data_IF_696172656733
#
_entry.id   IF_696172656733
#
_cell.length_a   1.000
_cell.length_b   1.000
_cell.length_c   1.000
_cell.angle_alpha   90.00
_cell.angle_beta   90.00
_cell.angle_gamma   90.00
#
_symmetry.space_group_name_H-M   'P 1'
#
loop_
_entity.id
_entity.type
_entity.pdbx_description
1 polymer ?
#
# COMPACT_ATOMS: atom_id res chain seq x y z
N UNK A 1 8.90 -14.41 2.34
CA UNK A 1 10.44 -13.16 2.67
C UNK A 1 10.65 -13.00 3.51
N UNK A 2 11.40 -13.47 4.51
CA UNK A 2 11.88 -12.70 5.25
C UNK A 2 12.54 -11.13 5.45
N UNK A 3 12.54 -10.59 6.13
CA UNK A 3 12.93 -9.04 6.11
C UNK A 3 14.71 -9.35 5.25
N UNK A 4 15.33 -10.15 6.02
CA UNK A 4 16.65 -10.53 5.42
C UNK A 4 16.92 -10.71 3.45
N UNK A 5 15.68 -10.76 3.02
CA UNK A 5 15.70 -11.83 1.85
C UNK A 5 15.26 -10.46 0.90
N UNK A 6 14.20 -9.53 1.55
CA UNK A 6 14.27 -8.17 0.56
C UNK A 6 15.74 -7.38 0.34
N UNK A 7 16.87 -7.42 1.71
CA UNK A 7 17.41 -6.26 1.51
C UNK A 7 18.74 -7.07 0.86
N UNK A 8 19.31 -8.31 0.91
CA UNK A 8 19.84 -8.49 -0.50
C UNK A 8 19.34 -8.72 -1.71
N UNK A 9 17.82 -8.67 -2.17
CA UNK A 9 17.40 -8.19 -3.47
C UNK A 9 18.01 -6.90 -3.53
N UNK A 10 17.66 -6.31 -2.78
CA UNK A 10 17.85 -4.72 -2.98
C UNK A 10 18.97 -3.83 -2.82
N UNK A 11 20.29 -5.03 -2.56
CA UNK A 11 22.20 -5.23 -2.84
C UNK A 11 21.90 -5.59 -4.41
N UNK A 12 21.40 -6.38 -5.07
CA UNK A 12 21.68 -6.81 -5.89
C UNK A 12 21.72 -5.54 -7.27
N UNK A 13 22.96 -5.22 -7.75
CA UNK A 13 22.79 -4.43 -8.70
C UNK A 13 22.14 -5.11 -9.98
N UNK A 14 21.89 -5.71 -10.35
CA UNK A 14 21.13 -6.20 -11.65
C UNK A 14 19.47 -5.90 -11.20
N UNK A 15 19.19 -5.86 -9.93
CA UNK A 15 17.67 -5.69 -9.10
C UNK A 15 17.95 -3.80 -9.39
N UNK A 16 19.17 -3.02 -9.02
CA UNK A 16 18.69 -1.28 -9.33
C UNK A 16 19.21 -1.38 -10.44
N UNK A 17 19.52 -1.50 -11.18
CA UNK A 17 19.99 -1.26 -13.15
C UNK A 17 18.56 -1.09 -13.58
N UNK A 18 17.76 -2.71 -12.96
CA UNK A 18 16.38 -2.70 -13.87
C UNK A 18 15.32 -1.62 -12.90
N UNK A 19 15.27 -1.15 -12.13
CA UNK A 19 14.52 -0.02 -10.95
C UNK A 19 15.36 1.59 -11.87
N UNK A 20 15.86 1.53 -12.14
CA UNK A 20 16.44 3.16 -12.63
C UNK A 20 16.41 3.05 -13.94
N UNK A 21 15.59 1.72 -15.25
CA UNK A 21 15.21 1.49 -15.85
C UNK A 21 13.85 1.89 -16.05
N UNK A 22 13.02 1.60 -15.17
CA UNK A 22 11.36 1.92 -15.10
C UNK A 22 11.40 3.16 -15.53
N UNK A 23 9.73 3.41 -16.55
CA UNK A 23 9.25 4.57 -16.94
C UNK A 23 9.25 5.45 -15.30
N UNK A 24 8.99 6.88 -15.05
CA UNK A 24 9.00 7.61 -14.23
C UNK A 24 7.82 7.62 -13.63
N UNK A 25 6.71 7.22 -13.48
CA UNK A 25 5.26 6.81 -13.51
C UNK A 25 5.09 5.55 -12.34
N UNK A 26 5.74 4.43 -13.12
CA UNK A 26 5.97 3.23 -12.42
C UNK A 26 6.90 3.31 -11.33
N UNK A 27 8.44 4.11 -11.42
CA UNK A 27 9.20 4.07 -10.76
C UNK A 27 8.42 4.78 -9.12
N UNK A 28 7.80 5.91 -9.41
CA UNK A 28 7.22 6.59 -8.65
C UNK A 28 6.06 5.76 -7.51
N UNK A 29 5.73 5.29 -8.49
CA UNK A 29 4.62 4.26 -7.51
C UNK A 29 5.18 3.07 -6.84
N UNK A 30 6.04 2.14 -7.67
CA UNK A 30 6.74 1.81 -6.56
C UNK A 30 7.56 2.09 -5.78
N UNK A 31 8.28 3.33 -5.53
CA UNK A 31 8.91 3.65 -4.64
C UNK A 31 8.08 4.45 -3.49
N UNK A 32 6.71 4.62 -3.70
CA UNK A 32 5.98 5.19 -2.96
C UNK A 32 4.93 3.45 -2.09
N UNK A 33 5.08 2.38 -2.79
CA UNK A 33 4.60 1.57 -2.34
C UNK A 33 5.67 0.75 -1.39
N UNK A 34 6.81 0.71 -1.75
CA UNK A 34 7.95 0.37 -0.88
C UNK A 34 8.15 1.65 0.56
N UNK A 35 7.64 2.83 0.57
CA UNK A 35 8.02 3.16 1.88
C UNK A 35 7.41 3.17 2.97
N UNK A 36 6.03 2.67 1.92
CA UNK A 36 4.57 2.51 3.11
C UNK A 36 4.85 0.95 3.25
N UNK A 37 5.53 0.01 3.08
CA UNK A 37 5.97 -1.60 3.76
C UNK A 37 6.59 -1.61 4.12
N UNK A 38 8.01 -0.30 4.34
CA UNK A 38 8.92 -0.66 4.93
C UNK A 38 8.22 -0.09 6.52
N UNK A 39 7.75 0.74 6.38
CA UNK A 39 6.76 1.63 8.06
C UNK A 39 5.91 0.53 8.45
N UNK A 40 4.78 0.46 7.76
CA UNK A 40 3.42 -0.70 8.01
C UNK A 40 3.87 -1.69 8.72
N UNK A 41 2.94 -2.03 9.83
CA UNK A 41 3.28 -2.90 10.85
C UNK A 41 2.55 -3.76 10.73
N UNK A 42 2.60 -4.88 11.33
CA UNK A 42 2.03 -6.36 10.81
C UNK A 42 1.22 -6.50 10.88
N UNK A 43 -0.20 -6.04 11.47
CA UNK A 43 -1.35 -5.88 11.43
C UNK A 43 -1.83 -4.96 9.87
N UNK A 44 -1.02 -4.71 9.70
CA UNK A 44 -1.48 -3.07 8.51
C UNK A 44 -0.71 -4.08 7.23
N UNK A 45 -0.77 -5.24 7.41
CA UNK A 45 -0.03 -5.58 6.28
C UNK A 45 -1.16 -6.48 5.72
N UNK A 46 -1.50 -6.91 4.37
CA UNK A 46 -2.79 -7.68 3.92
C UNK A 46 -2.49 -9.03 4.43
N UNK A 47 -3.29 -9.84 5.22
CA UNK A 47 -3.29 -10.99 5.21
C UNK A 47 -2.86 -12.09 3.69
N UNK A 48 -2.11 -12.88 4.37
CA UNK A 48 -1.53 -13.84 3.51
C UNK A 48 -2.24 -14.86 2.86
N UNK A 49 -2.74 -15.70 1.10
CA UNK A 49 -3.35 -16.50 0.72
C UNK A 49 -4.70 -15.25 0.07
N UNK A 50 -5.02 -16.17 -0.57
CA UNK A 50 -6.60 -15.68 -1.32
C UNK A 50 -7.88 -16.30 -0.44
N UNK A 51 -7.71 -16.80 0.31
CA UNK A 51 -9.06 -17.18 0.90
C UNK A 51 -9.68 -16.10 2.20
N UNK A 52 -10.29 -15.36 1.62
CA UNK A 52 -10.68 -14.04 2.29
C UNK A 52 -11.57 -13.19 1.27
N UNK A 53 -12.11 -12.53 1.79
CA UNK A 53 -12.90 -11.34 0.84
C UNK A 53 -13.01 -9.98 1.60
N UNK A 54 -12.88 -9.92 2.41
CA UNK A 54 -13.27 -9.24 4.13
C UNK A 54 -11.96 -8.69 4.46
N UNK A 55 -11.31 -7.88 4.58
CA UNK A 55 -10.53 -7.31 5.66
C UNK A 55 -10.29 -6.60 6.57
N UNK A 56 -10.80 -6.79 7.80
CA UNK A 56 -11.28 -6.02 8.60
C UNK A 56 -10.30 -5.64 9.51
N UNK A 57 -10.13 -4.34 10.17
CA UNK A 57 -9.47 -3.86 10.35
C UNK A 57 -10.12 -2.76 11.91
N UNK A 58 -10.54 -3.64 12.92
CA UNK A 58 -11.13 -3.22 14.30
C UNK A 58 -10.07 -3.04 15.43
N UNK A 59 -9.70 -1.19 15.37
CA UNK A 59 -9.04 -0.69 16.07
C UNK A 59 -9.30 0.57 16.87
N UNK A 60 -8.46 1.04 17.38
CA UNK A 60 -9.08 2.05 18.51
C UNK A 60 -8.08 3.35 18.05
N UNK A 61 -8.14 4.58 18.07
CA UNK A 61 -7.03 6.24 17.90
C UNK A 61 -5.88 5.75 17.61
N UNK A 62 -5.79 5.85 16.53
CA UNK A 62 -4.22 5.62 16.47
C UNK A 62 -3.60 4.50 15.75
N UNK A 63 -4.65 3.78 15.36
CA UNK A 63 -3.27 2.07 14.92
C UNK A 63 -3.41 2.20 13.77
N UNK A 64 -3.82 3.29 12.53
CA UNK A 64 -3.33 3.46 11.83
C UNK A 64 -3.94 2.52 10.55
N UNK A 65 -5.52 2.30 11.28
CA UNK A 65 -6.54 2.02 10.02
C UNK A 65 -6.89 2.46 8.56
N UNK A 66 -6.76 4.01 9.12
CA UNK A 66 -7.18 5.10 7.55
C UNK A 66 -6.10 5.05 6.62
N UNK A 67 -5.24 4.94 7.37
CA UNK A 67 -4.06 5.27 5.99
C UNK A 67 -3.48 3.97 5.31
N UNK A 68 -3.55 2.92 6.22
CA UNK A 68 -3.70 1.20 5.87
C UNK A 68 -4.53 0.89 4.72
N UNK A 69 -5.44 1.27 5.06
CA UNK A 69 -6.87 1.48 4.12
C UNK A 69 -6.74 2.22 2.57
N UNK A 70 -6.27 3.52 2.90
CA UNK A 70 -5.63 4.21 1.69
C UNK A 70 -4.77 4.11 1.14
N UNK A 71 -3.30 3.53 1.44
CA UNK A 71 -1.97 2.64 0.85
C UNK A 71 -2.52 1.46 -0.15
N UNK A 72 -3.20 0.66 0.87
CA UNK A 72 -3.62 -0.16 0.15
C UNK A 72 -4.44 -0.17 -1.21
N UNK A 73 -5.68 0.74 -1.03
CA UNK A 73 -6.87 0.71 -1.98
C UNK A 73 -6.06 1.30 -3.00
N UNK A 74 -5.22 2.85 -2.60
CA UNK A 74 -4.59 3.32 -4.17
C UNK A 74 -3.64 2.41 -4.86
N UNK A 75 -3.05 1.67 -3.92
CA UNK A 75 -2.32 0.11 -4.80
C UNK A 75 -3.02 -0.41 -5.87
N UNK A 76 -3.98 -1.08 -5.33
CA UNK A 76 -4.89 -1.75 -6.18
C UNK A 76 -5.72 -0.85 -7.06
N UNK A 77 -5.70 0.36 -7.07
CA UNK A 77 -6.41 1.15 -8.03
C UNK A 77 -5.08 1.30 -9.15
N UNK A 78 -3.91 1.11 -8.99
CA UNK A 78 -2.86 1.07 -9.96
C UNK A 78 -2.16 0.37 -10.90
N UNK A 79 -2.54 -0.71 -9.64
CA UNK A 79 -2.15 -1.95 -10.25
C UNK A 79 -3.04 -2.82 -10.99
N UNK A 80 -4.74 -2.44 -10.42
CA UNK A 80 -5.48 -2.95 -11.72
C UNK A 80 -5.88 -2.18 -12.48
N UNK A 81 -5.47 -2.34 -13.55
CA UNK A 81 -6.24 -1.23 -14.89
C UNK A 81 -7.83 -1.45 -15.10
N UNK A 82 -8.34 -0.34 -15.20
CA UNK A 82 -9.47 -0.90 -15.83
C UNK A 82 -10.66 -1.28 -14.80
N UNK A 83 -10.49 -0.93 -13.66
CA UNK A 83 -11.23 -0.99 -12.40
C UNK A 83 -11.54 0.27 -11.67
N UNK A 84 -13.06 -0.34 -10.74
CA UNK A 84 -13.47 1.13 -10.02
C UNK A 84 -13.11 0.33 -8.77
N UNK A 85 -12.72 1.24 -7.91
CA UNK A 85 -12.72 1.25 -6.29
C UNK A 85 -13.35 2.36 -5.72
N UNK A 86 -14.02 2.22 -4.37
CA UNK A 86 -14.92 3.20 -3.39
C UNK A 86 -13.89 3.47 -2.28
N UNK A 87 -13.97 4.51 -1.56
CA UNK A 87 -13.80 5.47 -0.93
C UNK A 87 -15.42 6.01 0.00
N UNK A 88 -15.50 5.15 1.11
CA UNK A 88 -16.61 5.57 2.08
C UNK A 88 -16.13 5.93 3.53
N UNK A 89 -17.33 6.63 3.94
CA UNK A 89 -17.50 7.56 4.98
C UNK A 89 -18.35 8.16 5.46
N UNK A 90 -18.86 8.21 6.69
CA UNK A 90 -20.50 9.08 7.04
C UNK A 90 -20.72 10.21 6.15
N UNK A 91 -20.16 10.86 5.90
CA UNK A 91 -20.04 12.21 5.35
C UNK A 91 -18.94 12.47 4.31
N UNK A 92 -19.48 13.85 3.12
CA UNK A 92 -18.81 14.04 2.47
C UNK A 92 -17.79 14.59 2.94
N UNK A 93 -17.68 15.31 3.96
CA UNK A 93 -16.32 15.81 4.61
C UNK A 93 -15.46 14.78 5.61
N UNK A 94 -16.13 14.18 5.99
CA UNK A 94 -14.98 12.47 6.20
C UNK A 94 -14.40 12.19 5.51
N UNK A 95 -15.08 11.90 4.22
CA UNK A 95 -14.07 11.34 2.89
C UNK A 95 -12.99 12.42 2.32
N UNK A 96 -13.02 13.86 2.00
CA UNK A 96 -12.24 14.31 2.05
C UNK A 96 -10.75 14.76 3.37
N UNK A 97 -11.24 14.95 4.55
CA UNK A 97 -10.70 15.62 5.28
C UNK A 97 -9.73 14.16 6.04
N UNK A 98 -10.75 13.06 6.37
CA UNK A 98 -10.22 11.93 6.71
C UNK A 98 -9.61 11.00 5.71
N UNK A 99 -10.11 10.63 4.71
CA UNK A 99 -9.53 9.76 3.95
C UNK A 99 -8.48 10.06 3.25
N UNK A 100 -8.56 11.48 2.48
CA UNK A 100 -7.38 12.06 1.04
C UNK A 100 -6.97 12.68 2.20
N UNK A 101 -7.02 14.14 2.99
CA UNK A 101 -6.26 14.81 3.37
C UNK A 101 -5.24 15.03 4.63
N UNK A 102 -6.33 13.81 5.33
CA UNK A 102 -5.58 13.24 6.68
C UNK A 102 -5.57 14.27 7.57
#
# INVERSE_FOLDING_TARGET
>A
MGTSDLETLLRDPQVRAEYTRLPADQAAAWGWRMLWLTKALKHQILPHGDDWSIWLMLAGRGAGKTRTAAEQIAWWAWTHKATRWLVAAPTSSDVRGTCFEG
#
